data_IF_918559601364
#
_entry.id   IF_918559601364
#
_cell.length_a   1.000
_cell.length_b   1.000
_cell.length_c   1.000
_cell.angle_alpha   90.00
_cell.angle_beta   90.00
_cell.angle_gamma   90.00
#
_symmetry.space_group_name_H-M   'P 1'
#
loop_
_entity.id
_entity.type
_entity.pdbx_description
1 polymer ?
#
# COMPACT_ATOMS: atom_id res chain seq x y z
N UNK A 1 -1.66 -2.63 -14.15
CA UNK A 1 -3.13 -2.81 -13.61
C UNK A 1 -3.76 -1.20 -12.88
N UNK A 2 -4.91 -1.19 -13.46
CA UNK A 2 -5.71 -0.19 -12.67
C UNK A 2 -6.78 -0.20 -11.19
N UNK A 3 -6.02 0.37 -10.78
CA UNK A 3 -6.68 0.98 -8.89
C UNK A 3 -6.96 1.95 -8.73
N UNK A 4 -7.54 2.21 -7.54
CA UNK A 4 -8.42 3.64 -7.12
C UNK A 4 -7.72 3.82 -6.39
N UNK A 5 -7.45 5.41 -5.72
CA UNK A 5 -7.11 6.53 -4.35
C UNK A 5 -8.03 7.25 -3.91
N UNK A 6 -8.53 7.07 -2.83
CA UNK A 6 -9.39 8.01 -1.72
C UNK A 6 -8.13 9.31 -1.18
N UNK A 7 -8.55 10.58 -1.37
CA UNK A 7 -7.96 11.48 -0.82
C UNK A 7 -8.26 13.09 -0.18
N UNK A 8 -8.71 13.37 0.47
CA UNK A 8 -9.33 14.40 0.53
C UNK A 8 -8.46 15.87 0.38
N UNK A 9 -7.15 15.71 -0.33
CA UNK A 9 -6.53 16.45 -1.48
C UNK A 9 -6.18 16.52 -2.63
N UNK A 10 -6.25 17.48 -3.34
CA UNK A 10 -5.82 17.21 -4.96
C UNK A 10 -4.41 17.45 -5.24
N UNK A 11 -3.99 16.64 -5.91
CA UNK A 11 -2.73 16.71 -6.44
C UNK A 11 -2.38 15.93 -8.04
N UNK A 12 -1.48 16.70 -8.66
CA UNK A 12 -1.34 16.07 -9.80
C UNK A 12 -0.23 14.89 -9.59
N UNK A 13 0.57 14.55 -8.86
CA UNK A 13 1.47 13.05 -8.87
C UNK A 13 1.56 12.84 -6.99
N UNK A 14 1.60 11.60 -6.97
CA UNK A 14 1.60 10.73 -5.68
C UNK A 14 2.91 10.90 -5.04
N UNK A 15 3.40 11.41 -3.98
CA UNK A 15 4.85 11.43 -3.43
C UNK A 15 4.53 10.81 -1.72
N UNK A 16 5.25 10.41 -1.40
CA UNK A 16 5.73 9.53 0.25
C UNK A 16 5.85 10.37 1.28
N UNK A 17 5.75 11.63 0.92
CA UNK A 17 5.86 12.93 2.09
C UNK A 17 4.80 12.77 3.35
N UNK A 18 3.87 12.43 2.86
CA UNK A 18 2.69 12.60 4.10
C UNK A 18 2.63 11.08 4.34
N UNK A 19 3.51 9.82 4.10
CA UNK A 19 3.26 8.28 4.59
C UNK A 19 2.76 8.51 5.85
N UNK A 20 2.30 7.69 6.22
CA UNK A 20 2.29 6.93 7.77
C UNK A 20 1.39 7.76 8.36
N UNK A 21 0.61 9.17 7.69
CA UNK A 21 -0.76 10.04 8.15
C UNK A 21 -1.59 9.20 7.97
N UNK A 22 -2.97 9.77 8.39
CA UNK A 22 -4.10 8.63 8.02
C UNK A 22 -4.44 7.78 8.95
N UNK A 23 -4.30 6.73 7.85
CA UNK A 23 -4.61 4.97 8.19
C UNK A 23 -3.14 4.70 8.71
N UNK A 24 -1.82 5.34 8.66
CA UNK A 24 -0.83 5.09 9.35
C UNK A 24 -0.14 3.92 8.10
N UNK A 25 0.87 3.35 8.87
CA UNK A 25 1.72 2.47 7.97
C UNK A 25 1.59 0.86 7.92
N UNK A 26 0.36 0.75 8.85
CA UNK A 26 0.04 -1.21 9.26
C UNK A 26 0.59 -1.93 8.32
N UNK A 27 0.24 -2.17 6.81
CA UNK A 27 0.47 -2.40 6.01
C UNK A 27 2.02 -1.86 4.68
N UNK A 28 2.78 -1.40 5.37
CA UNK A 28 3.61 -1.02 4.63
C UNK A 28 3.88 0.53 4.64
N UNK A 29 5.22 0.94 4.45
CA UNK A 29 5.76 2.34 4.08
C UNK A 29 5.53 2.70 2.17
N UNK A 30 4.56 3.27 1.61
CA UNK A 30 3.90 3.58 0.54
C UNK A 30 2.69 4.02 0.10
N UNK A 31 2.60 4.77 -0.91
CA UNK A 31 1.08 4.97 -1.86
C UNK A 31 0.08 3.02 -1.43
N UNK A 32 -1.25 4.16 -0.50
CA UNK A 32 -2.06 2.95 -0.71
C UNK A 32 -3.22 2.79 -1.89
N UNK A 33 -3.36 2.24 -2.67
CA UNK A 33 -4.31 1.84 -3.86
C UNK A 33 -5.18 0.21 -3.39
N UNK A 34 -6.27 0.46 -3.93
CA UNK A 34 -7.07 -0.91 -4.03
C UNK A 34 -8.07 -1.34 -5.17
N UNK A 35 -8.31 -2.33 -5.59
CA UNK A 35 -9.12 -2.79 -6.88
C UNK A 35 -10.47 -2.75 -6.57
N UNK A 36 -11.17 -1.99 -5.36
CA UNK A 36 -12.48 -1.53 -5.02
C UNK A 36 -12.48 -0.14 -4.97
N UNK A 37 -13.95 0.57 -5.51
CA UNK A 37 -13.61 1.82 -6.04
C UNK A 37 -14.10 2.41 -4.95
N UNK A 38 -15.20 1.62 -4.06
CA UNK A 38 -16.13 2.26 -3.03
C UNK A 38 -15.19 1.92 -1.82
N UNK A 39 -14.11 1.19 -2.04
CA UNK A 39 -13.33 1.42 -0.72
C UNK A 39 -11.91 2.55 -0.86
N UNK A 40 -11.82 3.08 -2.14
CA UNK A 40 -10.95 4.00 -2.47
C UNK A 40 -11.93 5.74 -1.90
N UNK A 41 -13.31 5.30 -2.27
CA UNK A 41 -14.47 6.47 -2.12
C UNK A 41 -14.54 6.43 -0.30
N UNK A 42 -14.72 5.50 0.72
CA UNK A 42 -14.75 5.51 1.76
C UNK A 42 -13.29 5.84 2.59
N UNK A 43 -12.37 5.73 1.88
CA UNK A 43 -11.28 6.28 2.52
C UNK A 43 -10.48 7.43 2.00
N UNK A 44 -11.39 8.00 1.09
CA UNK A 44 -11.13 9.86 0.67
C UNK A 44 -11.73 10.68 1.87
N UNK A 45 -12.38 10.56 3.19
CA UNK A 45 -12.44 11.19 4.30
C UNK A 45 -11.59 10.15 5.20
N UNK A 46 -10.04 10.58 5.28
CA UNK A 46 -9.56 9.69 6.75
C UNK A 46 -10.29 10.17 8.22
N UNK A 47 -10.37 8.64 8.95
CA UNK A 47 -10.52 8.77 10.40
C UNK A 47 -10.59 9.58 11.34
N UNK A 48 -9.15 10.18 11.36
CA UNK A 48 -8.54 10.81 12.12
C UNK A 48 -8.51 11.90 12.16
N UNK A 49 -8.80 12.72 10.82
CA UNK A 49 -9.06 14.03 10.51
C UNK A 49 -11.10 14.72 10.77
N UNK A 50 -10.70 15.62 10.80
CA UNK A 50 -12.30 16.39 10.76
C UNK A 50 -12.97 16.29 9.30
N UNK A 51 -14.21 16.30 8.99
CA UNK A 51 -14.74 15.71 7.99
C UNK A 51 -13.53 17.81 6.80
N UNK A 52 -13.67 16.75 5.97
CA UNK A 52 -12.82 17.50 5.00
C UNK A 52 -14.11 18.26 3.79
N UNK A 53 -13.76 19.44 3.59
CA UNK A 53 -14.49 20.21 2.74
C UNK A 53 -14.93 19.45 1.75
N UNK A 54 -13.60 18.76 0.82
CA UNK A 54 -13.83 17.68 -1.14
C UNK A 54 -13.29 16.62 -0.50
N UNK A 55 -13.46 16.24 -2.00
CA UNK A 55 -13.06 14.79 -1.44
C UNK A 55 -12.22 14.37 -3.15
N UNK A 56 -11.70 13.51 -3.34
CA UNK A 56 -11.27 13.13 -4.40
C UNK A 56 -10.84 11.85 -4.62
N UNK A 57 -10.98 11.34 -5.95
CA UNK A 57 -10.79 9.79 -6.51
C UNK A 57 -9.80 9.79 -7.16
N UNK A 58 -9.20 9.09 -7.27
CA UNK A 58 -7.79 8.85 -8.47
C UNK A 58 -7.96 7.57 -8.83
N UNK A 59 -8.53 7.37 -10.85
CA UNK A 59 -7.77 5.75 -11.10
C UNK A 59 -6.47 6.28 -11.33
N UNK A 60 -5.78 5.26 -10.91
CA UNK A 60 -4.24 5.23 -11.41
C UNK A 60 -3.96 3.92 -12.13
N UNK A 61 -2.54 3.79 -13.15
CA UNK A 61 -2.14 2.48 -13.19
C UNK A 61 -0.99 2.18 -12.60
N UNK A 62 -0.39 1.24 -12.34
CA UNK A 62 0.89 0.01 -12.05
C UNK A 62 1.08 -0.41 -12.40
N UNK A 63 2.25 -1.06 -13.10
CA UNK A 63 2.98 -2.35 -13.36
C UNK A 63 2.21 -3.58 -12.99
N UNK A 64 2.02 -4.12 -13.71
CA UNK A 64 1.31 -6.10 -13.53
C UNK A 64 1.91 -6.39 -11.55
N UNK A 65 1.15 -7.21 -11.80
CA UNK A 65 2.00 -7.72 -10.11
C UNK A 65 2.58 -9.43 -10.87
N UNK A 66 3.70 -9.95 -10.67
CA UNK A 66 4.49 -10.78 -10.60
C UNK A 66 5.03 -11.26 -9.76
N UNK A 67 5.65 -12.90 -9.98
CA UNK A 67 6.16 -13.51 -8.83
C UNK A 67 6.91 -12.79 -8.06
N UNK A 68 7.47 -12.16 -8.39
CA UNK A 68 8.94 -11.48 -7.92
C UNK A 68 8.87 -10.31 -7.55
N UNK A 69 7.92 -9.74 -7.91
CA UNK A 69 7.50 -8.13 -8.01
C UNK A 69 7.20 -7.52 -6.32
N UNK A 70 6.18 -8.42 -6.06
CA UNK A 70 5.47 -8.51 -4.92
C UNK A 70 5.51 -9.09 -3.25
N UNK A 71 5.16 -8.88 -2.46
CA UNK A 71 4.74 -9.40 -1.26
C UNK A 71 3.62 -9.82 -1.17
N UNK A 72 3.03 -10.36 -1.05
CA UNK A 72 1.80 -10.85 -0.06
C UNK A 72 1.03 -11.53 1.33
N UNK A 73 0.74 -10.26 1.38
CA UNK A 73 1.23 -9.90 3.38
C UNK A 73 0.54 -11.32 3.99
N UNK A 74 -0.22 -12.40 3.80
CA UNK A 74 -0.62 -13.29 4.40
C UNK A 74 -0.14 -14.77 3.96
N UNK A 75 0.36 -14.80 3.08
CA UNK A 75 0.95 -15.75 1.61
C UNK A 75 2.86 -16.03 1.97
N UNK A 76 3.34 -17.29 1.89
CA UNK A 76 4.68 -17.22 1.95
C UNK A 76 5.32 -16.76 0.41
N UNK A 77 6.89 -16.04 1.14
CA UNK A 77 7.41 -15.21 0.21
C UNK A 77 8.05 -16.09 -0.96
N UNK A 78 7.61 -15.62 -2.05
CA UNK A 78 8.52 -16.40 -3.22
C UNK A 78 10.07 -16.19 -2.97
N UNK A 79 10.70 -17.89 -3.37
CA UNK A 79 12.15 -17.96 -3.20
C UNK A 79 13.01 -16.89 -4.00
N UNK A 80 12.30 -16.45 -4.89
CA UNK A 80 12.99 -15.30 -5.79
C UNK A 80 13.24 -13.84 -4.94
N UNK A 81 12.77 -13.59 -3.99
CA UNK A 81 12.25 -12.63 -3.39
C UNK A 81 13.25 -12.59 -2.14
N UNK A 82 13.33 -13.91 -1.62
CA UNK A 82 14.14 -14.68 -0.46
C UNK A 82 15.48 -14.48 -0.86
N UNK A 83 16.27 -15.19 -1.99
CA UNK A 83 16.98 -15.21 -2.58
C UNK A 83 18.17 -14.22 -2.67
N UNK A 84 17.06 -12.92 -3.22
CA UNK A 84 17.76 -11.63 -3.73
C UNK A 84 17.87 -10.91 -2.34
N UNK A 85 17.11 -10.79 -1.69
CA UNK A 85 16.62 -10.40 -0.37
C UNK A 85 18.32 -11.08 1.21
N UNK A 86 18.24 -12.11 1.13
CA UNK A 86 19.62 -12.86 1.82
C UNK A 86 20.86 -12.34 0.98
N UNK A 87 20.99 -12.72 -0.04
CA UNK A 87 22.29 -12.04 -0.33
C UNK A 87 22.36 -10.82 -0.27
N UNK A 88 21.35 -9.44 -0.61
CA UNK A 88 21.54 -8.11 -0.27
C UNK A 88 22.22 -8.19 1.30
N UNK A 89 21.09 -8.82 2.11
CA UNK A 89 21.16 -8.37 3.83
C UNK A 89 22.49 -9.27 4.41
N UNK A 90 23.33 -9.71 3.52
CA UNK A 90 24.78 -11.25 4.13
C UNK A 90 23.48 -11.73 5.51
N UNK A 91 22.46 -12.19 5.44
CA UNK A 91 21.92 -12.82 6.51
C UNK A 91 20.68 -13.50 5.88
N UNK A 92 20.51 -14.94 6.91
CA UNK A 92 19.55 -15.28 6.39
C UNK A 92 18.03 -15.42 7.47
N UNK A 93 17.23 -15.18 6.42
CA UNK A 93 15.46 -14.88 6.98
C UNK A 93 15.34 -16.34 7.83
N UNK A 94 14.71 -16.27 9.31
CA UNK A 94 13.83 -17.34 9.57
C UNK A 94 12.73 -17.80 9.23
N UNK A 95 12.60 -19.70 8.93
CA UNK A 95 11.75 -20.07 8.41
C UNK A 95 10.13 -19.75 8.87
N UNK A 96 9.96 -18.94 9.72
CA UNK A 96 8.59 -18.37 10.22
C UNK A 96 8.53 -17.26 9.87
N UNK A 97 9.43 -16.18 9.41
CA UNK A 97 9.65 -14.90 8.49
C UNK A 97 9.08 -15.25 7.22
N UNK A 98 9.47 -16.46 6.09
CA UNK A 98 9.43 -16.94 5.02
C UNK A 98 8.35 -17.02 4.74
N UNK A 99 7.43 -17.65 5.86
CA UNK A 99 5.79 -17.66 5.83
C UNK A 99 5.01 -16.73 5.58
N UNK A 100 5.35 -15.59 5.40
CA UNK A 100 4.12 -14.58 5.24
C UNK A 100 5.02 -12.92 5.07
N UNK A 101 4.41 -12.51 3.69
CA UNK A 101 5.13 -11.55 3.03
C UNK A 101 5.36 -10.36 4.26
N UNK A 102 4.03 -10.53 4.90
CA UNK A 102 4.01 -9.07 5.95
C UNK A 102 5.34 -9.35 7.31
N UNK A 103 5.43 -10.65 7.68
CA UNK A 103 6.67 -10.59 8.74
C UNK A 103 7.92 -10.59 7.72
N UNK A 104 8.18 -11.05 6.98
CA UNK A 104 9.03 -10.84 5.92
C UNK A 104 9.59 -9.13 5.72
N UNK A 105 8.57 -8.40 5.44
CA UNK A 105 9.05 -6.93 5.42
C UNK A 105 9.36 -6.85 6.56
N UNK A 106 8.52 -6.89 7.67
CA UNK A 106 9.03 -6.45 8.83
C UNK A 106 10.61 -6.25 9.13
N UNK A 107 10.73 -7.87 9.04
CA UNK A 107 11.83 -8.69 9.30
C UNK A 107 13.38 -7.78 8.40
N UNK A 108 13.11 -7.54 6.90
CA UNK A 108 13.48 -7.01 6.33
C UNK A 108 14.05 -5.19 6.87
N UNK A 109 13.31 -4.68 7.40
CA UNK A 109 13.07 -3.18 8.12
C UNK A 109 13.94 -2.78 8.99
N UNK A 110 13.20 -4.48 10.63
CA UNK A 110 14.47 -4.48 11.71
C UNK A 110 15.90 -4.62 11.42
N UNK A 111 16.05 -5.93 10.43
CA UNK A 111 17.18 -5.92 10.31
C UNK A 111 18.43 -4.88 9.56
N UNK A 112 18.01 -3.79 8.84
CA UNK A 112 18.12 -2.73 8.62
C UNK A 112 18.51 -1.52 9.06
N UNK A 113 17.56 -1.66 10.22
CA UNK A 113 17.55 -0.35 11.12
C UNK A 113 18.68 -0.64 12.35
N UNK A 114 18.54 -2.02 12.61
CA UNK A 114 18.70 -2.49 14.38
C UNK A 114 17.60 -2.88 14.98
N UNK A 115 16.45 -2.40 14.78
CA UNK A 115 15.24 -1.83 15.18
C UNK A 115 14.79 -3.26 16.28
N UNK A 116 14.53 -3.29 17.51
CA UNK A 116 14.10 -4.37 18.56
C UNK A 116 12.65 -4.26 18.18
N UNK A 117 11.90 -3.43 17.24
CA UNK A 117 10.33 -3.17 16.97
C UNK A 117 10.30 -2.91 16.23
N UNK A 118 9.15 -3.82 15.08
CA UNK A 118 8.77 -2.68 13.93
C UNK A 118 8.36 -0.70 14.03
N UNK A 119 8.80 -0.47 13.53
CA UNK A 119 8.24 0.84 13.14
C UNK A 119 8.12 1.34 12.27
N UNK A 120 8.26 3.03 11.87
CA UNK A 120 8.28 3.69 10.08
C UNK A 120 9.40 4.06 10.25
N UNK A 121 10.47 3.92 10.94
CA UNK A 121 11.99 3.77 10.22
C UNK A 121 11.95 2.26 9.42
N UNK A 122 12.32 1.38 10.65
CA UNK A 122 11.99 0.21 9.65
C UNK A 122 11.15 0.09 8.37
N UNK A 123 9.81 0.30 8.86
CA UNK A 123 8.89 0.15 7.11
C UNK A 123 9.21 0.96 6.37
N UNK A 124 9.79 2.03 6.22
CA UNK A 124 10.67 3.00 5.09
C UNK A 124 12.04 2.46 4.28
N UNK A 125 12.74 1.89 5.20
CA UNK A 125 13.70 1.13 5.31
C UNK A 125 13.52 -0.25 4.34
N UNK A 126 12.68 -1.10 4.49
CA UNK A 126 12.21 -1.96 4.19
C UNK A 126 11.47 -1.63 3.04
N UNK A 127 10.78 -0.81 2.37
CA UNK A 127 10.13 -0.31 1.19
C UNK A 127 11.29 -0.08 0.34
N UNK A 128 11.99 0.88 0.78
CA UNK A 128 13.04 1.62 0.00
C UNK A 128 14.35 0.37 -0.95
N UNK A 129 14.67 -0.89 0.25
CA UNK A 129 15.36 -1.39 -0.54
C UNK A 129 14.74 -2.73 -1.11
N UNK A 130 13.27 -2.93 -0.66
CA UNK A 130 12.46 -3.74 -1.31
C UNK A 130 12.61 -3.60 -3.17
N UNK A 131 11.87 -2.22 -3.04
CA UNK A 131 11.79 -1.69 -4.46
C UNK A 131 13.06 -1.72 -4.95
N UNK A 132 14.37 -0.57 -4.59
CA UNK A 132 15.52 -1.57 -5.33
C UNK A 132 16.25 -2.71 -5.83
N UNK A 133 15.55 -3.94 -5.25
CA UNK A 133 15.66 -5.18 -5.86
C UNK A 133 14.40 -5.51 -6.66
N UNK A 134 13.58 -4.74 -6.84
CA UNK A 134 12.33 -4.76 -8.05
C UNK A 134 11.35 -5.41 -7.18
N UNK A 135 11.12 -5.46 -6.14
CA UNK A 135 9.91 -6.13 -5.12
C UNK A 135 8.88 -4.54 -5.20
N UNK A 136 8.47 -4.37 -5.80
CA UNK A 136 7.86 -2.72 -5.68
C UNK A 136 6.24 -3.12 -5.10
N UNK A 137 5.90 -4.03 -4.46
CA UNK A 137 4.37 -4.04 -3.51
C UNK A 137 4.37 -4.75 -2.28
N UNK A 138 3.56 -4.24 -1.48
CA UNK A 138 3.00 -4.96 -0.90
C UNK A 138 1.42 -5.49 -0.91
N UNK A 139 0.80 -6.56 -0.80
CA UNK A 139 -0.64 -7.34 -1.04
C UNK A 139 -1.26 -7.69 0.08
N UNK A 140 -2.72 -7.33 -0.16
CA UNK A 140 -3.53 -8.02 0.97
C UNK A 140 -4.86 -7.62 0.52
N UNK A 141 -5.51 -8.51 0.84
CA UNK A 141 -6.97 -9.11 0.21
C UNK A 141 -7.65 -7.73 0.90
N UNK A 142 -8.73 -7.30 0.63
CA UNK A 142 -9.33 -6.13 0.82
C UNK A 142 -10.15 -6.93 2.15
N UNK A 143 -10.59 -8.15 2.16
CA UNK A 143 -11.43 -8.98 3.11
C UNK A 143 -10.42 -9.92 3.36
N UNK A 144 -10.42 -9.83 4.71
CA UNK A 144 -9.41 -10.74 5.49
C UNK A 144 -10.03 -12.20 5.45
N UNK A 145 -11.03 -12.42 5.21
CA UNK A 145 -11.95 -13.73 5.28
C UNK A 145 -11.76 -14.41 3.56
N UNK A 146 -11.95 -13.54 2.17
CA UNK A 146 -11.34 -14.02 1.28
C UNK A 146 -10.42 -13.49 0.78
N UNK A 147 -9.13 -14.45 0.83
CA UNK A 147 -7.83 -14.55 0.33
C UNK A 147 -7.71 -14.17 -1.05
N UNK A 148 -8.65 -14.59 -2.13
CA UNK A 148 -8.51 -14.38 -3.25
C UNK A 148 -9.48 -13.56 -3.80
N UNK A 149 -10.14 -12.59 -3.03
CA UNK A 149 -10.69 -11.64 -3.27
C UNK A 149 -10.45 -10.07 -3.54
N UNK A 150 -10.74 -8.98 -3.69
CA UNK A 150 -10.28 -8.20 -4.67
C UNK A 150 -9.14 -7.47 -3.43
N UNK A 151 -7.77 -6.95 -3.80
CA UNK A 151 -6.96 -6.32 -3.27
C UNK A 151 -6.76 -5.39 -3.24
N UNK A 152 -5.51 -4.92 -1.82
CA UNK A 152 -5.36 -3.71 -1.40
C UNK A 152 -4.19 -3.71 -1.66
N UNK A 153 -3.33 -2.53 -1.66
CA UNK A 153 -1.49 -2.45 -2.66
C UNK A 153 -0.95 -1.50 -2.02
N UNK A 154 -0.15 -2.09 -1.10
CA UNK A 154 0.91 -0.57 -0.89
C UNK A 154 1.98 -0.60 -1.86
N UNK A 155 2.31 0.50 -2.45
CA UNK A 155 3.44 0.68 -3.59
C UNK A 155 4.43 1.18 -3.28
N UNK A 156 5.49 0.53 -3.00
CA UNK A 156 6.84 1.13 -1.93
C UNK A 156 7.64 2.72 -2.66
N UNK A 157 7.38 2.84 -3.78
CA UNK A 157 7.64 3.86 -5.02
C UNK A 157 6.52 4.70 -5.53
N UNK A 158 6.24 5.91 -5.01
CA UNK A 158 5.07 6.88 -5.57
C UNK A 158 5.52 6.98 -7.24
N UNK A 159 7.14 6.55 -7.30
CA UNK A 159 6.77 6.95 -9.05
C UNK A 159 6.68 5.87 -10.36
N UNK A 160 5.95 4.35 -9.18
CA UNK A 160 5.23 3.57 -10.32
C UNK A 160 3.82 3.62 -10.00
N UNK A 161 3.39 4.81 -9.68
CA UNK A 161 1.99 5.14 -9.59
C UNK A 161 1.37 6.33 -10.58
N UNK A 162 1.06 6.03 -11.76
CA UNK A 162 0.38 6.75 -12.58
C UNK A 162 -1.16 7.38 -12.56
N UNK A 163 -0.97 8.56 -12.57
CA UNK A 163 -2.69 8.84 -12.51
C UNK A 163 -2.91 8.72 -13.98
N UNK A 164 -4.03 7.97 -14.47
CA UNK A 164 -4.97 8.07 -15.24
C UNK A 164 -6.09 9.14 -15.45
N UNK A 165 -6.66 8.96 -14.16
CA UNK A 165 -8.08 10.09 -14.04
C UNK A 165 -8.32 10.39 -12.72
N UNK A 166 -8.69 12.10 -12.97
CA UNK A 166 -9.33 12.55 -11.58
C UNK A 166 -10.68 13.06 -11.43
N UNK A 167 -11.26 12.67 -10.24
CA UNK A 167 -12.61 13.14 -9.99
C UNK A 167 -12.77 13.77 -8.81
N UNK A 168 -13.47 15.44 -8.88
CA UNK A 168 -13.97 16.02 -7.67
C UNK A 168 -15.12 14.53 -6.89
N UNK A 169 -15.50 14.06 -6.04
CA UNK A 169 -16.00 13.33 -5.87
C UNK A 169 -17.40 13.63 -4.30
N UNK A 170 -18.52 14.14 -4.66
CA UNK A 170 -19.29 13.95 -3.22
C UNK A 170 -19.47 12.70 -2.47
N UNK A 171 -19.41 12.86 -1.08
CA UNK A 171 -19.60 11.59 -0.56
C UNK A 171 -20.47 11.91 0.66
N UNK A 172 -21.43 10.63 1.16
CA UNK A 172 -22.37 10.91 1.98
C UNK A 172 -22.14 9.73 3.44
N UNK A 173 -22.31 9.99 4.16
CA UNK A 173 -22.41 8.79 5.33
C UNK A 173 -23.80 7.79 5.54
N UNK A 174 -23.03 6.15 4.92
CA UNK A 174 -24.50 5.37 5.07
C UNK A 174 -23.84 4.40 6.31
N UNK A 175 -24.45 4.22 6.93
CA UNK A 175 -24.04 3.04 7.97
C UNK A 175 -22.55 3.03 8.30
N UNK A 176 -22.17 4.11 8.62
CA UNK A 176 -20.63 4.30 8.92
C UNK A 176 -19.60 4.16 8.00
N UNK A 177 -20.05 3.62 7.17
CA UNK A 177 -19.34 4.18 5.80
C UNK A 177 -19.82 5.64 4.74
N UNK A 178 -18.54 6.14 4.35
CA UNK A 178 -18.50 7.08 3.46
C UNK A 178 -19.05 5.84 2.03
N UNK A 179 -19.66 6.55 1.43
CA UNK A 179 -20.18 6.26 0.10
C UNK A 179 -20.04 7.46 -1.27
N UNK A 180 -20.06 6.90 -2.26
CA UNK A 180 -19.98 8.08 -3.34
C UNK A 180 -21.58 8.81 -3.74
N UNK A 181 -21.55 9.94 -3.80
CA UNK A 181 -23.07 10.34 -4.01
C UNK A 181 -22.62 11.13 -5.37
N UNK A 182 -21.96 11.94 -5.46
CA UNK A 182 -21.70 12.15 -6.94
C UNK A 182 -20.44 12.47 -7.35
N UNK A 183 -20.02 12.59 -8.91
CA UNK A 183 -18.12 12.75 -8.86
C UNK A 183 -18.84 13.79 -10.44
N UNK A 184 -17.36 14.85 -10.36
CA UNK A 184 -17.31 15.28 -11.89
C UNK A 184 -15.89 15.23 -11.90
N UNK A 185 -15.16 15.01 -13.45
CA UNK A 185 -14.13 14.63 -13.75
C UNK A 185 -13.18 16.11 -13.86
N UNK A 186 -12.11 16.54 -13.64
CA UNK A 186 -11.25 17.43 -13.32
C UNK A 186 -10.10 17.25 -14.14
#
# INVERSE_FOLDING_TARGET
MILFHGSPFLFDKFDLSGAGEGTGIKFGFGVYLTEVEASAVHYSQPRNLELMPEHYLYTVEIPELTEGNHLASALPVSPVIINKMEAKLGVSAPEKVKAQGKEFRKWVGMTLTGAKKNDFASEKAAAELLNSLGVLYNVWPTAMTKPDGPKNIAVFDATNVRIIKRERIGIENKCKKWVLANRTEI
#
